data_IF_168085232441
#
_entry.id   IF_168085232441
#
_cell.length_a   1.000
_cell.length_b   1.000
_cell.length_c   1.000
_cell.angle_alpha   90.00
_cell.angle_beta   90.00
_cell.angle_gamma   90.00
#
_symmetry.space_group_name_H-M   'P 1'
#
loop_
_entity.id
_entity.type
_entity.pdbx_description
1 polymer ?
#
# COMPACT_ATOMS: atom_id res chain seq x y z
N UNK A 1 -15.73 -0.11 1.59
CA UNK A 1 -15.34 1.33 0.87
C UNK A 1 -13.92 0.83 0.12
N UNK A 2 -13.52 1.29 -1.22
CA UNK A 2 -12.39 0.91 -1.17
C UNK A 2 -11.96 2.66 -1.33
N UNK A 3 -10.32 2.60 -0.76
CA UNK A 3 -9.84 4.37 -0.59
C UNK A 3 -8.35 4.36 -1.29
N UNK A 4 -7.94 4.97 -2.52
CA UNK A 4 -6.94 5.52 -2.71
C UNK A 4 -6.12 6.52 -2.32
N UNK A 5 -5.07 6.41 -1.65
CA UNK A 5 -4.21 7.65 -1.66
C UNK A 5 -2.92 7.59 -2.61
N UNK A 6 -3.24 8.96 -3.32
CA UNK A 6 -1.87 9.52 -3.97
C UNK A 6 -0.80 9.89 -2.99
N UNK A 7 0.17 9.75 -2.33
CA UNK A 7 1.34 10.77 -2.21
C UNK A 7 2.46 10.91 -2.66
N UNK A 8 3.28 11.55 -2.25
CA UNK A 8 4.32 12.52 -3.00
C UNK A 8 5.39 11.74 -3.79
N UNK A 9 5.44 10.55 -3.42
CA UNK A 9 6.21 8.95 -4.07
C UNK A 9 6.11 8.99 -5.65
N UNK A 10 7.03 8.52 -6.34
CA UNK A 10 7.71 8.19 -7.66
C UNK A 10 6.44 7.40 -8.71
N UNK A 11 5.77 7.82 -9.74
CA UNK A 11 4.74 7.15 -10.77
C UNK A 11 5.61 6.96 -12.08
N UNK A 12 5.64 5.77 -12.32
CA UNK A 12 6.38 5.84 -13.73
C UNK A 12 5.60 5.31 -14.43
N UNK A 13 3.73 4.33 -14.36
CA UNK A 13 3.15 4.16 -15.51
C UNK A 13 2.09 4.56 -15.18
N UNK A 14 1.33 5.58 -15.46
CA UNK A 14 0.47 6.33 -15.03
C UNK A 14 -1.17 5.72 -15.51
N UNK A 15 -1.27 4.97 -17.15
CA UNK A 15 -2.61 4.30 -16.57
C UNK A 15 -2.45 3.26 -15.79
N UNK A 16 -1.45 2.43 -15.46
CA UNK A 16 -2.05 1.46 -14.01
C UNK A 16 -2.31 2.01 -12.96
N UNK A 17 -1.93 3.67 -12.59
CA UNK A 17 -2.38 4.22 -11.77
C UNK A 17 -3.71 4.86 -11.58
N UNK A 18 -4.20 5.02 -13.59
CA UNK A 18 -5.37 5.58 -13.83
C UNK A 18 -6.50 3.96 -13.40
N UNK A 19 -6.07 3.07 -14.26
CA UNK A 19 -6.97 1.41 -13.97
C UNK A 19 -7.32 1.31 -12.60
N UNK A 20 -6.22 1.04 -11.54
CA UNK A 20 -6.42 1.38 -9.91
C UNK A 20 -7.35 2.22 -9.25
N UNK A 21 -7.20 3.55 -9.62
CA UNK A 21 -8.23 4.52 -9.31
C UNK A 21 -9.47 4.15 -9.46
N UNK A 22 -9.47 4.19 -10.95
CA UNK A 22 -11.01 3.60 -11.52
C UNK A 22 -11.70 2.00 -10.48
N UNK A 23 -10.99 1.50 -9.79
CA UNK A 23 -11.87 0.71 -9.02
C UNK A 23 -11.95 1.20 -7.47
N UNK A 24 -11.85 1.91 -7.06
CA UNK A 24 -11.83 2.82 -5.68
C UNK A 24 -12.66 3.87 -5.60
N UNK A 25 -13.51 3.71 -4.45
CA UNK A 25 -15.07 4.82 -3.95
C UNK A 25 -14.63 6.09 -3.42
N UNK A 26 -13.23 6.00 -3.42
CA UNK A 26 -12.50 7.15 -2.35
C UNK A 26 -11.06 7.71 -2.82
N UNK A 27 -10.64 8.71 -3.10
CA UNK A 27 -9.63 9.22 -3.65
C UNK A 27 -8.88 10.48 -2.63
N UNK A 28 -7.58 10.09 -2.60
CA UNK A 28 -7.42 11.26 -1.84
C UNK A 28 -6.19 11.31 -2.07
N UNK A 29 -5.83 13.31 -2.15
CA UNK A 29 -4.16 13.47 -2.40
C UNK A 29 -3.77 14.04 -1.55
N UNK A 30 -2.47 13.36 -1.18
CA UNK A 30 -1.51 13.61 -0.33
C UNK A 30 -0.94 14.67 -0.64
N UNK A 31 -0.90 16.02 -0.28
CA UNK A 31 0.28 17.19 -1.07
C UNK A 31 0.64 17.13 -2.40
N UNK A 32 1.76 16.80 -2.88
CA UNK A 32 2.34 16.86 -3.90
C UNK A 32 1.78 15.89 -5.20
N UNK A 33 1.09 14.26 -4.09
CA UNK A 33 0.25 13.28 -5.07
C UNK A 33 -0.63 14.38 -5.73
N UNK A 34 -1.47 14.94 -5.53
CA UNK A 34 -1.99 16.36 -6.58
C UNK A 34 -1.57 16.91 -7.75
N UNK A 35 -0.34 16.32 -7.83
CA UNK A 35 0.45 16.82 -9.14
C UNK A 35 0.38 15.75 -10.26
N UNK A 36 0.76 14.49 -10.05
CA UNK A 36 0.51 13.42 -10.43
C UNK A 36 -1.00 13.35 -10.80
N UNK A 37 -2.27 13.21 -9.94
CA UNK A 37 -3.41 12.70 -10.46
C UNK A 37 -3.53 14.13 -11.43
N UNK A 38 -3.15 15.06 -11.09
CA UNK A 38 -3.40 16.51 -12.53
C UNK A 38 -3.41 16.02 -13.55
N UNK A 39 -1.84 15.26 -13.64
CA UNK A 39 -0.98 14.84 -14.92
C UNK A 39 -1.98 13.55 -15.27
N UNK A 40 -2.59 12.94 -14.88
CA UNK A 40 -3.08 11.70 -15.09
C UNK A 40 -4.59 11.91 -15.44
N UNK A 41 -5.44 13.06 -15.09
CA UNK A 41 -6.75 13.44 -15.02
C UNK A 41 -7.85 12.99 -14.24
N UNK A 42 -6.91 12.68 -13.08
CA UNK A 42 -8.15 12.09 -11.75
C UNK A 42 -8.16 13.21 -10.88
N UNK A 43 -9.32 13.17 -10.60
CA UNK A 43 -10.13 14.13 -9.65
C UNK A 43 -10.24 13.61 -8.44
N UNK A 44 -9.29 14.23 -7.02
CA UNK A 44 -9.58 13.34 -5.85
C UNK A 44 -10.93 14.01 -5.36
N UNK A 45 -11.00 13.14 -4.27
CA UNK A 45 -12.61 13.86 -3.57
C UNK A 45 -11.82 14.64 -2.26
N UNK A 46 -10.56 14.36 -1.53
CA UNK A 46 -10.23 15.11 -0.85
C UNK A 46 -8.68 15.87 -1.07
N UNK A 47 -8.22 16.65 -1.26
CA UNK A 47 -6.64 17.55 -1.03
C UNK A 47 -6.46 17.41 -0.12
N UNK A 48 -5.39 16.78 0.72
CA UNK A 48 -5.16 17.13 2.44
C UNK A 48 -3.06 17.39 2.26
N UNK A 49 -3.17 18.55 2.95
CA UNK A 49 -1.46 18.42 2.94
C UNK A 49 -1.20 20.11 3.74
N UNK A 50 -0.17 20.59 4.34
CA UNK A 50 0.19 21.60 3.75
C UNK A 50 -0.09 22.58 3.13
N UNK A 51 0.23 22.37 1.75
CA UNK A 51 0.32 22.88 -0.15
C UNK A 51 1.64 23.21 -0.05
N UNK A 52 2.76 23.26 0.45
CA UNK A 52 3.94 23.23 0.02
C UNK A 52 4.69 22.88 -0.64
N UNK A 53 4.75 22.02 -1.38
CA UNK A 53 5.05 20.95 -2.67
C UNK A 53 4.27 20.77 -3.97
N UNK A 54 2.86 21.67 -3.70
CA UNK A 54 1.65 21.21 -4.78
C UNK A 54 2.27 22.94 -5.40
N UNK A 55 2.07 22.80 -6.72
CA UNK A 55 2.10 24.31 -7.21
C UNK A 55 1.02 25.08 -6.86
N UNK A 56 1.11 26.67 -6.71
CA UNK A 56 -0.58 27.03 -6.87
C UNK A 56 -1.33 26.85 -7.59
N UNK A 57 -0.65 26.64 -9.60
CA UNK A 57 -1.61 26.47 -10.17
C UNK A 57 -2.45 24.82 -10.34
N UNK A 58 -1.81 23.86 -9.60
CA UNK A 58 -2.61 22.95 -9.66
C UNK A 58 -3.23 23.30 -8.73
N UNK A 59 -3.07 23.48 -7.28
CA UNK A 59 -4.18 24.02 -5.93
C UNK A 59 -5.67 24.57 -6.32
N UNK A 60 -5.31 26.23 -7.31
CA UNK A 60 -6.72 26.84 -8.13
C UNK A 60 -7.44 25.93 -8.52
N UNK A 61 -6.95 25.14 -9.60
CA UNK A 61 -7.45 23.86 -10.54
C UNK A 61 -8.47 23.19 -9.61
N UNK A 62 -8.29 22.59 -8.68
CA UNK A 62 -8.81 21.25 -7.85
C UNK A 62 -9.90 22.70 -7.21
N UNK A 63 -9.46 23.35 -6.39
CA UNK A 63 -10.75 24.72 -5.71
C UNK A 63 -11.71 25.08 -7.04
N UNK A 64 -10.94 25.23 -8.09
CA UNK A 64 -12.43 25.74 -9.05
C UNK A 64 -13.05 24.48 -9.54
N UNK A 65 -12.75 23.10 -9.49
CA UNK A 65 -13.72 22.17 -9.04
C UNK A 65 -14.12 21.31 -8.29
N UNK A 66 -14.54 22.39 -7.27
CA UNK A 66 -14.68 22.07 -6.39
C UNK A 66 -14.57 20.81 -5.66
N UNK A 67 -12.76 20.50 -5.81
CA UNK A 67 -12.44 19.20 -4.35
C UNK A 67 -12.56 19.83 -3.29
N UNK A 68 -12.49 19.01 -2.32
CA UNK A 68 -12.44 19.18 -0.85
C UNK A 68 -10.72 19.61 -0.55
N UNK A 69 -10.55 20.82 0.19
CA UNK A 69 -9.37 21.22 0.66
C UNK A 69 -9.35 21.02 2.24
N UNK A 70 -8.44 20.32 2.28
CA UNK A 70 -8.26 20.21 3.78
C UNK A 70 -6.52 20.66 4.35
N UNK A 71 -6.40 22.07 4.80
CA UNK A 71 -5.23 22.47 4.74
C UNK A 71 -4.66 22.61 6.55
N UNK A 72 -3.53 21.81 6.50
CA UNK A 72 -2.71 21.75 7.98
C UNK A 72 -1.55 22.79 8.20
N UNK A 73 -0.93 23.20 9.14
CA UNK A 73 -0.09 23.92 9.05
C UNK A 73 1.27 23.03 8.94
N UNK A 74 2.48 23.90 8.43
CA UNK A 74 3.42 23.36 7.78
C UNK A 74 4.46 22.65 9.45
N UNK A 75 4.48 23.27 10.21
CA UNK A 75 4.61 22.91 11.81
C UNK A 75 3.90 22.07 12.70
N UNK A 76 4.14 20.66 11.78
CA UNK A 76 3.37 19.65 12.59
C UNK A 76 4.04 18.45 12.51
N UNK A 77 3.26 17.23 13.67
CA UNK A 77 4.29 16.20 13.77
C UNK A 77 4.04 15.42 12.77
N UNK A 78 2.58 15.20 12.25
CA UNK A 78 2.21 14.14 11.26
C UNK A 78 2.70 14.20 9.59
N UNK A 79 2.98 13.25 9.18
CA UNK A 79 3.38 13.56 7.41
C UNK A 79 2.00 13.40 6.75
N UNK A 80 1.67 14.18 5.46
CA UNK A 80 0.57 14.61 4.75
C UNK A 80 -0.03 13.13 4.82
N UNK A 81 1.01 11.75 3.89
CA UNK A 81 0.44 10.38 4.42
C UNK A 81 -0.16 10.13 4.70
N UNK A 82 0.20 10.56 6.41
CA UNK A 82 -0.60 10.10 7.53
C UNK A 82 -1.57 10.62 7.85
N UNK A 83 -2.00 12.18 7.88
CA UNK A 83 -3.06 12.83 7.65
C UNK A 83 -4.15 12.09 6.82
N UNK A 84 -3.95 11.92 5.22
CA UNK A 84 -4.66 10.96 4.39
C UNK A 84 -5.24 9.97 4.81
N UNK A 85 -4.02 8.68 5.60
CA UNK A 85 -4.70 7.31 6.23
C UNK A 85 -5.54 7.76 7.31
N UNK A 86 -5.37 8.38 8.33
CA UNK A 86 -6.60 9.18 9.14
C UNK A 86 -7.70 9.50 8.38
N UNK A 87 -7.73 10.04 7.44
CA UNK A 87 -9.18 10.40 6.60
C UNK A 87 -9.84 8.87 6.40
N UNK A 88 -9.01 8.16 5.48
CA UNK A 88 -9.23 7.14 5.14
C UNK A 88 -9.99 5.96 6.27
N UNK A 89 -8.97 6.29 7.44
CA UNK A 89 -9.70 4.80 8.23
C UNK A 89 -11.12 6.07 9.21
N UNK A 90 -11.08 6.78 8.77
CA UNK A 90 -12.50 7.59 9.66
C UNK A 90 -13.18 7.47 9.12
N UNK A 91 -13.16 7.37 7.45
CA UNK A 91 -14.14 7.05 6.47
C UNK A 91 -14.77 5.70 6.25
N UNK A 92 -14.02 4.79 7.33
CA UNK A 92 -14.15 3.27 7.10
C UNK A 92 -14.12 2.49 6.49
N UNK A 93 -12.65 3.05 5.60
CA UNK A 93 -12.77 2.31 4.09
C UNK A 93 -12.18 0.75 4.57
N UNK A 94 -12.80 -0.23 3.80
CA UNK A 94 -12.37 -1.32 3.75
C UNK A 94 -10.97 -2.44 3.33
N UNK A 95 -10.91 -1.20 2.38
CA UNK A 95 -9.54 -1.50 1.91
C UNK A 95 -8.64 -0.11 1.71
N UNK A 96 -7.45 0.03 1.92
CA UNK A 96 -6.76 1.36 1.64
C UNK A 96 -5.29 1.06 1.04
N UNK A 97 -5.41 1.86 -0.04
CA UNK A 97 -4.18 1.78 -1.19
C UNK A 97 -3.36 2.91 -1.34
N UNK A 98 -2.19 2.84 -0.95
CA UNK A 98 -1.29 4.48 -0.96
C UNK A 98 -0.01 3.65 -2.06
N UNK A 99 -0.67 4.65 -3.25
CA UNK A 99 0.42 5.12 -4.06
C UNK A 99 1.41 6.01 -3.99
N UNK A 100 3.00 5.94 -4.55
CA UNK A 100 3.71 7.04 -4.10
C UNK A 100 4.40 6.08 -2.85
N UNK A 101 4.01 5.22 -2.03
CA UNK A 101 4.74 5.05 -0.79
C UNK A 101 6.19 4.74 -1.10
N UNK A 102 6.63 4.65 -2.52
CA UNK A 102 8.32 3.94 -3.04
C UNK A 102 8.65 5.49 -3.59
N UNK A 103 9.57 5.75 -3.39
CA UNK A 103 10.39 6.54 -4.18
C UNK A 103 11.77 6.70 -3.79
N UNK A 104 12.76 7.84 -4.60
CA UNK A 104 14.28 8.38 -3.51
C UNK A 104 14.52 8.57 -2.26
N UNK A 105 13.25 9.11 -1.76
CA UNK A 105 13.45 9.21 -0.39
C UNK A 105 13.32 8.33 0.78
N UNK A 106 14.04 7.54 0.53
CA UNK A 106 13.93 6.35 1.83
C UNK A 106 13.56 6.30 3.14
N UNK A 107 13.49 7.64 4.13
CA UNK A 107 13.09 7.87 5.06
C UNK A 107 11.53 7.93 5.05
N UNK A 108 10.99 8.58 4.43
CA UNK A 108 9.36 8.76 3.77
C UNK A 108 9.57 7.30 3.45
N UNK A 109 9.41 6.35 2.49
CA UNK A 109 9.34 5.28 2.76
C UNK A 109 9.13 4.20 3.88
N UNK A 110 10.41 4.42 4.77
CA UNK A 110 10.39 3.68 5.91
C UNK A 110 8.85 3.95 6.70
N UNK A 111 8.95 5.77 6.67
CA UNK A 111 7.82 6.29 7.79
C UNK A 111 6.50 5.16 7.02
N UNK A 112 6.26 5.95 6.22
CA UNK A 112 5.20 5.01 5.68
C UNK A 112 4.84 3.51 5.92
N UNK A 113 5.87 2.51 5.74
CA UNK A 113 5.84 1.53 5.85
C UNK A 113 5.44 1.27 7.55
N UNK A 114 5.98 1.85 8.64
CA UNK A 114 5.54 1.93 10.01
C UNK A 114 3.77 2.47 10.27
N UNK A 115 3.59 2.97 8.90
CA UNK A 115 1.64 3.67 9.07
C UNK A 115 1.18 2.07 8.47
N UNK A 116 1.84 1.64 8.24
CA UNK A 116 1.01 0.27 7.77
C UNK A 116 -0.01 -0.86 9.54
N UNK A 117 1.32 -0.62 10.29
CA UNK A 117 0.46 -1.01 11.64
C UNK A 117 -0.44 -0.25 12.28
N UNK A 118 -0.68 0.72 11.60
CA UNK A 118 -2.38 1.39 12.29
C UNK A 118 -3.74 0.80 11.35
N UNK A 119 -3.38 0.17 10.82
CA UNK A 119 -4.60 -0.52 10.17
C UNK A 119 -4.45 -1.96 9.30
N UNK A 120 -5.12 -3.04 9.49
CA UNK A 120 -5.01 -4.06 8.70
C UNK A 120 -4.92 -4.89 7.23
N UNK A 121 -5.67 -3.52 6.72
CA UNK A 121 -5.82 -3.59 5.33
C UNK A 121 -5.53 -2.37 4.49
N UNK A 122 -4.34 -2.10 5.26
CA UNK A 122 -3.22 -1.02 4.50
C UNK A 122 -2.43 -1.64 3.22
N UNK A 123 -2.55 -1.34 2.24
CA UNK A 123 -1.64 -1.85 0.87
C UNK A 123 -0.95 -0.83 0.67
N UNK A 124 0.82 -1.23 0.39
CA UNK A 124 1.78 0.11 0.17
C UNK A 124 1.48 -0.44 -1.55
N UNK A 125 1.46 -0.14 -2.80
CA UNK A 125 1.59 -0.33 -3.64
C UNK A 125 2.12 0.85 -4.90
N UNK A 126 3.21 0.17 -5.62
CA UNK A 126 3.59 0.82 -6.92
C UNK A 126 3.01 -0.32 -8.43
N UNK A 127 3.81 0.01 -9.55
CA UNK A 127 3.37 -0.70 -10.53
C UNK A 127 3.86 -1.84 -11.07
N UNK A 128 5.11 -2.61 -10.12
CA UNK A 128 5.81 -3.75 -9.84
C UNK A 128 5.10 -4.55 -8.81
N UNK A 129 4.97 -4.06 -8.02
CA UNK A 129 4.45 -4.75 -6.56
C UNK A 129 3.79 -4.15 -5.85
N UNK A 130 2.90 -5.17 -4.68
CA UNK A 130 2.48 -4.64 -3.64
C UNK A 130 3.10 -5.39 -2.36
N UNK A 131 2.53 -4.29 -0.94
CA UNK A 131 3.20 -4.93 0.30
C UNK A 131 2.08 -4.89 1.07
N UNK A 132 1.83 -5.75 1.66
CA UNK A 132 0.46 -5.73 2.57
C UNK A 132 1.24 -6.38 3.63
N UNK A 133 0.61 -6.53 5.43
CA UNK A 133 0.90 -6.58 6.66
C UNK A 133 -0.29 -7.53 7.21
N UNK A 134 -0.25 -8.93 7.64
CA UNK A 134 -0.79 -10.02 7.98
C UNK A 134 -0.37 -10.53 9.44
N UNK A 135 -1.64 -10.60 10.18
CA UNK A 135 -1.36 -11.75 11.31
C UNK A 135 -2.13 -12.42 11.83
N UNK A 136 -2.55 -12.78 10.66
CA UNK A 136 -3.69 -14.35 10.22
C UNK A 136 -3.43 -14.89 9.10
N UNK A 137 -3.23 -16.31 8.83
CA UNK A 137 -3.27 -16.73 7.75
C UNK A 137 -4.21 -16.44 6.79
N UNK A 138 -3.22 -16.39 5.63
CA UNK A 138 -3.73 -15.74 4.01
C UNK A 138 -3.31 -16.69 3.44
N UNK A 139 -4.46 -16.80 2.24
CA UNK A 139 -4.14 -17.76 1.05
C UNK A 139 -4.56 -17.02 -0.06
N UNK A 140 -3.68 -16.47 -1.31
CA UNK A 140 -3.84 -15.74 -2.65
C UNK A 140 -3.18 -16.52 -3.39
N UNK A 141 -3.70 -15.87 -4.79
CA UNK A 141 -3.46 -16.17 -5.92
C UNK A 141 -2.11 -15.75 -6.31
N UNK A 142 -1.87 -16.62 -7.18
CA UNK A 142 -0.23 -16.32 -8.04
C UNK A 142 -0.23 -16.81 -9.34
N UNK A 143 1.08 -16.90 -9.93
CA UNK A 143 1.28 -17.43 -11.16
C UNK A 143 2.62 -17.62 -10.86
N UNK A 144 3.19 -19.07 -11.52
CA UNK A 144 4.46 -19.84 -11.57
C UNK A 144 5.40 -18.93 -11.99
N UNK A 145 6.73 -18.55 -10.83
CA UNK A 145 7.78 -17.94 -10.85
C UNK A 145 7.64 -16.69 -10.83
N UNK A 146 6.28 -16.34 -10.26
CA UNK A 146 6.11 -15.04 -9.42
C UNK A 146 6.89 -14.74 -8.13
N UNK A 147 7.40 -13.48 -8.30
CA UNK A 147 8.22 -13.06 -6.86
C UNK A 147 7.81 -12.66 -5.85
N UNK A 148 7.79 -13.15 -4.74
CA UNK A 148 7.68 -13.16 -2.95
C UNK A 148 8.32 -12.98 -2.17
N UNK A 149 8.37 -12.19 -1.40
CA UNK A 149 9.44 -11.64 -0.01
C UNK A 149 8.00 -11.73 1.01
N UNK A 150 8.77 -12.89 2.30
CA UNK A 150 8.05 -12.62 3.78
C UNK A 150 8.77 -12.65 4.78
N UNK A 151 8.55 -11.41 5.44
CA UNK A 151 9.68 -11.24 6.53
C UNK A 151 8.80 -10.90 7.42
N UNK A 152 9.38 -10.97 8.88
CA UNK A 152 9.17 -10.36 9.86
C UNK A 152 10.14 -8.80 10.06
N UNK A 153 8.30 -7.84 10.60
CA UNK A 153 8.76 -6.35 10.54
C UNK A 153 9.40 -6.26 12.33
N UNK A 154 8.68 -7.07 13.04
CA UNK A 154 9.23 -5.99 14.41
C UNK A 154 9.93 -6.68 15.30
N UNK A 155 9.73 -8.43 15.37
CA UNK A 155 10.53 -9.42 16.06
C UNK A 155 10.37 -10.58 15.33
N UNK A 156 11.26 -11.75 16.00
CA UNK A 156 11.20 -13.07 15.69
C UNK A 156 9.87 -13.55 15.85
N UNK A 157 9.51 -14.30 14.62
CA UNK A 157 8.06 -14.94 14.29
C UNK A 157 8.12 -16.46 14.51
N UNK A 158 7.43 -17.49 15.19
CA UNK A 158 7.61 -18.45 15.26
C UNK A 158 6.06 -19.35 15.04
N UNK A 159 6.34 -20.33 14.63
CA UNK A 159 5.35 -21.13 13.98
C UNK A 159 5.14 -20.98 12.33
N UNK A 160 5.64 -19.98 12.27
CA UNK A 160 5.22 -19.34 10.38
C UNK A 160 5.91 -21.14 9.52
N UNK A 161 4.70 -20.60 8.49
CA UNK A 161 4.17 -21.58 7.25
C UNK A 161 4.14 -20.91 6.17
N UNK A 162 4.86 -21.63 5.01
CA UNK A 162 5.23 -21.05 3.89
C UNK A 162 4.96 -22.28 2.87
N UNK A 163 3.05 -21.84 2.07
CA UNK A 163 3.25 -23.08 1.37
C UNK A 163 3.15 -22.66 -0.30
N UNK A 164 3.01 -23.39 -1.48
CA UNK A 164 2.90 -22.73 -2.73
C UNK A 164 3.97 -22.48 -3.17
N UNK A 165 5.39 -22.22 -2.83
CA UNK A 165 6.64 -21.54 -2.73
C UNK A 165 8.08 -22.63 -3.01
N UNK A 166 8.96 -22.54 -4.12
CA UNK A 166 10.27 -23.20 -3.85
C UNK A 166 10.58 -23.51 -2.97
N UNK A 167 10.98 -22.41 -2.07
CA UNK A 167 11.63 -22.27 -0.35
C UNK A 167 10.22 -22.36 0.95
N UNK A 168 9.37 -23.77 0.84
CA UNK A 168 8.32 -23.00 1.65
C UNK A 168 9.24 -24.41 2.82
N UNK A 169 8.36 -23.68 3.98
CA UNK A 169 8.87 -23.29 5.30
C UNK A 169 7.42 -24.08 6.10
N UNK A 170 7.18 -25.01 7.23
CA UNK A 170 6.67 -25.61 8.18
C UNK A 170 6.71 -25.38 9.33
N UNK A 171 5.73 -24.78 10.09
CA UNK A 171 6.20 -24.22 11.29
C UNK A 171 7.61 -24.08 12.22
N UNK A 172 8.17 -22.91 11.47
CA UNK A 172 9.41 -22.89 11.60
C UNK A 172 9.84 -21.06 12.31
N UNK A 173 10.76 -20.65 13.00
CA UNK A 173 10.89 -19.51 13.36
C UNK A 173 11.55 -18.58 12.21
N UNK A 174 11.11 -17.69 12.24
CA UNK A 174 11.70 -16.70 11.42
C UNK A 174 12.14 -15.56 12.10
N UNK A 175 13.60 -15.65 12.28
CA UNK A 175 14.18 -14.49 12.87
C UNK A 175 14.53 -13.12 12.16
N UNK A 176 13.89 -11.70 12.89
CA UNK A 176 14.03 -10.46 12.30
C UNK A 176 14.90 -10.42 11.80
N UNK A 177 16.32 -10.51 12.49
CA UNK A 177 17.55 -9.25 11.80
C UNK A 177 18.03 -11.04 10.76
N UNK A 178 17.76 -12.00 10.57
CA UNK A 178 18.16 -12.80 9.26
C UNK A 178 16.98 -12.96 8.20
N UNK A 179 17.90 -11.52 6.93
CA UNK A 179 16.80 -12.01 5.65
C UNK A 179 17.05 -12.59 4.63
N UNK A 180 16.26 -14.03 5.27
CA UNK A 180 16.31 -14.90 4.31
C UNK A 180 15.08 -15.49 3.45
N UNK A 181 13.71 -14.23 4.11
CA UNK A 181 12.36 -14.99 3.76
C UNK A 181 12.10 -13.96 1.77
N UNK A 182 13.49 -13.49 1.85
CA UNK A 182 13.38 -12.45 0.74
C UNK A 182 13.73 -13.67 -0.76
N UNK A 183 12.87 -13.27 -1.89
CA UNK A 183 13.27 -13.55 -3.14
C UNK A 183 12.70 -15.13 -3.66
N UNK A 184 11.77 -15.30 -2.66
CA UNK A 184 11.11 -16.87 -2.89
C UNK A 184 9.83 -16.76 -4.21
N UNK A 185 10.28 -18.00 -4.89
CA UNK A 185 9.00 -18.00 -5.94
C UNK A 185 7.84 -18.77 -5.90
N UNK A 186 6.82 -18.29 -6.36
CA UNK A 186 5.64 -19.25 -6.28
C UNK A 186 5.54 -20.31 -7.26
N UNK A 187 5.19 -21.83 -7.35
CA UNK A 187 5.31 -22.58 -7.51
C UNK A 187 3.99 -23.22 -8.16
N UNK A 188 2.92 -21.90 -8.25
CA UNK A 188 1.87 -22.32 -9.20
C UNK A 188 0.85 -21.48 -9.07
N UNK A 189 -0.61 -21.51 -8.73
CA UNK A 189 -1.85 -20.56 -9.04
C UNK A 189 -1.71 -20.15 -7.60
N UNK A 190 -1.18 -20.72 -6.70
CA UNK A 190 -1.60 -20.23 -5.26
C UNK A 190 -0.72 -20.58 -4.28
N UNK A 191 -0.54 -19.19 -3.15
CA UNK A 191 0.68 -19.17 -1.90
C UNK A 191 -0.21 -19.21 -0.47
N UNK A 192 -0.10 -19.89 0.38
CA UNK A 192 -0.53 -19.97 1.69
C UNK A 192 0.48 -19.65 2.55
N UNK A 193 0.60 -18.50 3.29
CA UNK A 193 1.28 -17.66 4.22
C UNK A 193 0.79 -17.75 5.81
N UNK A 194 0.93 -18.50 6.71
CA UNK A 194 0.56 -18.34 7.70
C UNK A 194 1.50 -18.03 9.04
N UNK A 195 1.47 -16.65 9.23
CA UNK A 195 2.56 -16.15 10.17
C UNK A 195 2.21 -16.76 11.29
N UNK A 196 1.76 -17.17 11.93
CA UNK A 196 1.96 -18.48 13.49
C UNK A 196 1.73 -17.92 14.44
N UNK A 197 2.51 -17.41 15.45
CA UNK A 197 2.41 -16.69 16.36
C UNK A 197 2.63 -14.73 16.30
N UNK A 198 2.48 -14.50 15.49
CA UNK A 198 2.77 -12.87 15.39
C UNK A 198 2.66 -12.23 13.86
N UNK A 199 3.13 -11.43 13.00
CA UNK A 199 2.96 -11.01 12.26
C UNK A 199 4.35 -10.85 11.04
N UNK A 200 3.69 -10.61 9.33
CA UNK A 200 4.64 -10.84 8.81
C UNK A 200 3.87 -9.58 7.90
N UNK A 201 5.43 -8.71 7.32
CA UNK A 201 5.34 -8.12 6.18
C UNK A 201 5.55 -9.30 4.79
N UNK A 202 4.28 -8.65 3.30
CA UNK A 202 4.91 -9.79 2.33
C UNK A 202 4.96 -8.69 0.83
N UNK A 203 5.50 -9.41 0.32
CA UNK A 203 6.07 -8.34 -0.95
C UNK A 203 5.38 -9.28 -2.06
N UNK A 204 4.72 -8.96 -2.80
CA UNK A 204 4.29 -9.53 -3.87
C UNK A 204 4.52 -8.65 -4.87
N UNK A 205 5.41 -9.11 -6.14
CA UNK A 205 5.81 -8.88 -7.78
C UNK A 205 4.71 -9.09 -8.94
N UNK A 206 3.87 -8.12 -8.86
CA UNK A 206 2.61 -8.45 -10.24
C UNK A 206 2.81 -7.87 -11.19
N UNK A 207 4.09 -6.87 -11.65
CA UNK A 207 4.71 -6.76 -13.42
C UNK A 207 2.86 -6.16 -13.90
N UNK A 208 2.20 -5.27 -13.11
CA UNK A 208 1.44 -4.49 -13.52
C UNK A 208 -0.16 -5.12 -13.82
N UNK A 209 0.14 -6.07 -13.18
CA UNK A 209 -1.32 -6.40 -12.58
C UNK A 209 -2.40 -5.66 -11.81
N UNK A 210 -4.10 -6.06 -12.07
CA UNK A 210 -4.28 -5.25 -11.11
C UNK A 210 -5.75 -6.20 -10.41
N UNK A 211 -5.47 -7.27 -10.61
CA UNK A 211 -6.33 -8.59 -10.50
C UNK A 211 -6.23 -8.47 -8.56
N UNK A 212 -5.47 -8.35 -8.29
CA UNK A 212 -4.91 -8.36 -6.77
C UNK A 212 -5.97 -7.56 -6.08
N UNK A 213 -6.23 -6.09 -6.50
CA UNK A 213 -7.48 -5.25 -5.34
C UNK A 213 -8.23 -5.83 -5.38
N UNK A 214 -9.26 -6.41 -6.26
CA UNK A 214 -10.28 -6.86 -5.83
C UNK A 214 -9.98 -8.33 -4.70
N UNK A 215 -8.79 -9.05 -4.95
CA UNK A 215 -8.68 -10.49 -4.31
C UNK A 215 -8.45 -9.43 -2.78
N UNK A 216 -7.23 -8.65 -2.71
CA UNK A 216 -7.28 -7.86 -1.47
C UNK A 216 -8.51 -7.27 -0.61
N UNK A 217 -9.58 -6.75 -0.81
CA UNK A 217 -10.76 -6.43 -0.77
C UNK A 217 -11.35 -7.32 -0.36
N UNK A 218 -11.80 -8.75 -1.06
CA UNK A 218 -12.69 -9.55 -0.44
C UNK A 218 -11.69 -10.05 0.61
N UNK A 219 -10.79 -10.27 0.68
CA UNK A 219 -9.87 -10.43 1.91
C UNK A 219 -9.86 -9.99 3.00
N UNK A 220 -10.29 -8.45 3.07
CA UNK A 220 -9.96 -7.73 4.43
C UNK A 220 -11.39 -7.47 4.89
N UNK A 221 -12.42 -7.18 4.24
CA UNK A 221 -13.68 -7.20 3.99
C UNK A 221 -14.20 -8.02 4.85
N UNK A 222 -13.83 -9.46 4.64
CA UNK A 222 -14.21 -10.27 5.29
C UNK A 222 -13.46 -10.63 6.98
N UNK A 223 -12.79 -9.84 7.22
CA UNK A 223 -11.93 -9.74 8.71
C UNK A 223 -12.69 -9.00 9.48
#
# INVERSE_FOLDING_TARGET
VKTIIFAGGEYTHPVFYEKISQKCDFKIAADSGAEFMRKIKIFPDLLIGDMDSITEKTLIFYEKQGVKVKRFPSHKDEIDTELALNEAIENGSDLILIAGAFGNRLDQTIAVFRLMQRAKNIVLFNEKLYAIWIEKKITLSSAKGELWSVIPLRKDVNNVSLSGFEYSIKDRKMEYLKPYGVSNEALGEKVTIDPGNGDLLIFRYHDGKIDWVEELFEIFKAR
#
